data_IF_867078140299
#
_entry.id   IF_867078140299
#
_cell.length_a   1.000
_cell.length_b   1.000
_cell.length_c   1.000
_cell.angle_alpha   90.00
_cell.angle_beta   90.00
_cell.angle_gamma   90.00
#
_symmetry.space_group_name_H-M   'P 1'
#
loop_
_entity.id
_entity.type
_entity.pdbx_description
1 polymer ?
#
# COMPACT_ATOMS: atom_id res chain seq x y z
N UNK A 1 -7.07 10.32 1.95
CA UNK A 1 -8.33 9.73 2.70
C UNK A 1 -8.86 10.47 4.13
N UNK A 2 -10.25 9.93 3.68
CA UNK A 2 -10.99 11.31 4.76
C UNK A 2 -11.00 10.70 6.57
N UNK A 3 -10.78 9.52 6.13
CA UNK A 3 -10.22 8.41 7.94
C UNK A 3 -9.15 8.10 7.51
N UNK A 4 -7.80 7.87 8.78
CA UNK A 4 -6.73 7.10 9.13
C UNK A 4 -7.07 5.45 9.79
N UNK A 5 -8.34 4.95 8.94
CA UNK A 5 -8.81 3.64 9.61
C UNK A 5 -7.87 2.77 9.40
N UNK A 6 -6.81 1.35 9.87
CA UNK A 6 -5.72 0.59 9.46
C UNK A 6 -6.36 -0.16 7.95
N UNK A 7 -5.18 0.35 7.46
CA UNK A 7 -5.28 -0.41 6.03
C UNK A 7 -6.58 0.09 5.00
N UNK A 8 -6.71 1.49 5.59
CA UNK A 8 -7.95 1.87 4.66
C UNK A 8 -8.07 1.87 3.43
N UNK A 9 -6.93 2.51 2.76
CA UNK A 9 -7.01 2.67 1.19
C UNK A 9 -6.78 0.85 0.54
N UNK A 10 -5.74 -0.22 1.46
CA UNK A 10 -5.26 -1.45 1.05
C UNK A 10 -7.17 -2.27 1.00
N UNK A 11 -7.84 -2.17 2.10
CA UNK A 11 -8.66 -2.49 2.01
C UNK A 11 -9.85 -2.51 1.31
N UNK A 12 -9.98 -1.07 1.01
CA UNK A 12 -10.90 -0.35 0.31
C UNK A 12 -10.61 -0.79 -1.53
N UNK A 13 -9.57 -0.68 -2.02
CA UNK A 13 -8.80 -1.19 -3.22
C UNK A 13 -9.00 -2.60 -3.33
N UNK A 14 -9.02 -3.37 -2.34
CA UNK A 14 -9.23 -4.42 -2.46
C UNK A 14 -10.54 -5.15 -2.78
N UNK A 15 -11.61 -4.24 -1.61
CA UNK A 15 -13.08 -5.00 -1.93
C UNK A 15 -13.31 -4.01 -3.15
N UNK A 16 -13.27 -3.09 -3.73
CA UNK A 16 -13.11 -2.84 -5.24
C UNK A 16 -12.81 -3.44 -6.22
N UNK A 17 -12.53 -4.89 -6.25
CA UNK A 17 -11.66 -6.04 -7.08
C UNK A 17 -10.46 -5.06 -7.57
N UNK A 18 -9.37 -4.21 -7.08
CA UNK A 18 -8.23 -4.00 -7.65
C UNK A 18 -7.59 -3.64 -6.58
N UNK A 19 -6.99 -4.72 -5.51
CA UNK A 19 -6.15 -4.68 -4.73
C UNK A 19 -4.47 -4.02 -5.09
N UNK A 20 -4.03 -3.47 -4.10
CA UNK A 20 -2.90 -2.80 -4.11
C UNK A 20 -1.81 -3.52 -4.53
N UNK A 21 -0.71 -3.47 -5.55
CA UNK A 21 0.38 -4.59 -5.47
C UNK A 21 1.31 -4.13 -5.07
N UNK A 22 1.65 -5.64 -4.45
CA UNK A 22 2.65 -5.83 -3.56
C UNK A 22 1.76 -6.09 -2.15
N UNK A 23 0.43 -6.29 -2.03
CA UNK A 23 -0.31 -6.70 -0.97
C UNK A 23 -0.54 -8.19 -0.79
N UNK A 24 0.51 -8.49 0.57
CA UNK A 24 0.49 -9.80 0.95
C UNK A 24 -0.66 -9.87 1.47
N UNK A 25 -1.53 -9.19 1.93
CA UNK A 25 -2.78 -9.54 2.55
C UNK A 25 -3.90 -9.63 1.94
N UNK A 26 -3.97 -8.27 1.11
CA UNK A 26 -5.63 -8.51 0.50
C UNK A 26 -5.42 -8.71 -0.79
N UNK A 27 -3.62 -8.74 -1.35
CA UNK A 27 -3.55 -9.03 -3.03
C UNK A 27 -3.39 -10.46 -3.57
N UNK A 28 -2.71 -10.94 -2.44
CA UNK A 28 -2.37 -12.39 -2.46
C UNK A 28 -3.27 -13.36 -1.55
N UNK A 29 -4.02 -12.78 -0.76
CA UNK A 29 -5.20 -13.41 0.10
C UNK A 29 -4.80 -14.47 1.08
N UNK A 30 -5.72 -14.80 2.35
CA UNK A 30 -5.56 -15.28 3.75
C UNK A 30 -4.49 -16.70 3.63
N UNK A 31 -4.98 -17.46 2.84
CA UNK A 31 -4.39 -18.82 2.57
C UNK A 31 -2.25 -18.51 2.41
N UNK A 32 -2.21 -17.87 1.39
CA UNK A 32 -1.12 -17.50 0.95
C UNK A 32 -0.52 -16.24 2.20
N UNK A 33 -1.37 -15.57 2.73
CA UNK A 33 -0.88 -14.54 3.85
C UNK A 33 0.10 -15.59 4.93
N UNK A 34 -0.65 -16.58 5.40
CA UNK A 34 -0.55 -17.07 6.81
C UNK A 34 0.68 -18.24 6.14
N UNK A 35 0.98 -18.77 5.14
CA UNK A 35 2.32 -19.25 4.80
C UNK A 35 3.72 -18.44 5.23
N UNK A 36 3.13 -17.34 3.98
CA UNK A 36 4.20 -16.57 4.34
C UNK A 36 4.64 -15.95 6.08
N UNK A 37 3.67 -15.99 6.61
CA UNK A 37 3.97 -15.87 8.34
C UNK A 37 4.47 -16.55 8.93
N UNK A 38 4.40 -18.20 8.39
CA UNK A 38 4.90 -18.96 8.86
C UNK A 38 6.55 -18.94 8.23
N UNK A 39 7.12 -18.24 7.82
CA UNK A 39 8.75 -18.31 7.03
C UNK A 39 8.78 -18.93 5.63
N UNK A 40 7.27 -19.23 5.11
CA UNK A 40 7.43 -20.15 4.03
C UNK A 40 7.63 -19.11 3.11
N UNK A 41 7.39 -19.26 1.93
CA UNK A 41 7.84 -19.07 0.23
C UNK A 41 6.57 -19.29 -0.50
N UNK A 42 5.89 -18.73 -0.28
CA UNK A 42 4.22 -19.50 -1.32
C UNK A 42 4.27 -18.68 -2.61
N UNK A 43 3.74 -19.68 -3.19
CA UNK A 43 3.92 -19.23 -5.02
C UNK A 43 2.38 -18.38 -4.91
N UNK A 44 2.21 -17.49 -6.09
CA UNK A 44 3.20 -16.90 -6.60
C UNK A 44 3.96 -15.70 -5.68
N UNK A 45 5.14 -15.48 -5.47
CA UNK A 45 5.89 -14.22 -5.37
C UNK A 45 5.57 -12.83 -5.32
N UNK A 46 4.83 -12.14 -4.84
CA UNK A 46 4.34 -10.61 -5.23
C UNK A 46 5.37 -10.23 -6.13
N UNK A 47 4.45 -9.21 -6.98
CA UNK A 47 4.94 -8.64 -7.71
C UNK A 47 6.79 -7.28 -7.48
N UNK A 48 6.08 -6.76 -6.11
CA UNK A 48 6.78 -5.83 -5.48
C UNK A 48 7.32 -6.43 -4.08
N UNK A 49 8.12 -6.18 -3.41
CA UNK A 49 8.77 -6.07 -2.41
C UNK A 49 7.80 -5.86 -0.79
N UNK A 50 7.56 -4.70 -1.20
CA UNK A 50 6.55 -4.12 -0.74
C UNK A 50 5.30 -3.43 -0.78
N UNK A 51 3.93 -2.52 -0.72
CA UNK A 51 2.83 -1.77 -1.43
C UNK A 51 3.54 -1.17 -1.83
N UNK A 52 2.83 -1.27 -3.64
CA UNK A 52 3.20 0.43 -4.15
C UNK A 52 2.11 0.98 -3.68
N UNK A 53 2.26 1.88 -2.69
CA UNK A 53 1.06 2.72 -2.16
C UNK A 53 2.39 3.91 -1.20
N UNK A 54 2.10 4.79 -1.30
CA UNK A 54 3.29 6.20 -1.20
C UNK A 54 2.18 7.18 -0.59
N UNK A 55 2.29 7.80 0.36
CA UNK A 55 1.88 9.14 0.85
C UNK A 55 2.56 10.41 0.60
N UNK A 56 2.37 10.57 -0.79
CA UNK A 56 2.82 11.86 -1.77
C UNK A 56 3.24 13.10 -0.92
N UNK A 57 1.36 13.42 -0.63
CA UNK A 57 1.30 15.09 -0.23
C UNK A 57 0.92 14.45 1.09
N UNK A 58 1.23 15.23 2.50
CA UNK A 58 0.73 15.77 3.51
C UNK A 58 0.29 17.15 3.22
N UNK A 59 -1.16 17.52 3.33
CA UNK A 59 -1.65 18.99 3.86
C UNK A 59 -2.24 18.84 5.38
N UNK A 60 -1.61 19.76 6.15
CA UNK A 60 -1.51 20.22 6.95
C UNK A 60 -2.43 21.52 7.41
N UNK A 61 -2.74 22.27 6.51
CA UNK A 61 -3.03 23.70 6.33
C UNK A 61 -4.34 24.12 7.20
N UNK A 62 -5.27 23.15 7.69
CA UNK A 62 -6.35 22.86 8.19
C UNK A 62 -6.14 23.39 9.93
N UNK A 63 -4.72 22.66 10.27
CA UNK A 63 -3.87 22.89 11.76
C UNK A 63 -2.73 23.91 11.68
N UNK A 64 -1.95 23.83 10.47
CA UNK A 64 -1.12 24.59 10.56
C UNK A 64 -0.70 25.57 8.84
N UNK A 65 -1.57 26.84 9.23
CA UNK A 65 -1.66 27.86 8.12
C UNK A 65 -0.38 27.51 7.12
N UNK A 66 -0.64 27.29 5.66
CA UNK A 66 0.51 27.22 4.74
C UNK A 66 1.52 26.15 4.88
N UNK A 67 1.05 25.09 5.44
CA UNK A 67 1.99 23.57 5.55
C UNK A 67 1.57 22.77 4.73
N UNK A 68 2.23 22.56 3.56
CA UNK A 68 1.89 21.38 2.79
C UNK A 68 3.32 20.67 2.96
N UNK A 69 3.37 19.54 3.07
CA UNK A 69 4.81 18.93 3.06
C UNK A 69 4.56 17.44 1.48
N UNK A 70 5.60 17.40 0.21
CA UNK A 70 5.43 16.91 -0.47
C UNK A 70 6.71 15.89 -0.36
N UNK A 71 6.50 14.42 -0.52
CA UNK A 71 7.53 13.27 -0.80
C UNK A 71 8.20 13.23 -1.72
N UNK A 72 8.83 13.13 -2.44
CA UNK A 72 9.47 12.27 -3.62
C UNK A 72 8.77 10.74 -4.07
N UNK A 73 8.45 10.70 -5.29
CA UNK A 73 8.89 9.15 -5.40
C UNK A 73 9.69 8.38 -5.49
N UNK A 74 8.98 7.09 -4.59
CA UNK A 74 9.94 6.11 -4.27
C UNK A 74 11.05 5.77 -5.09
N UNK A 75 12.49 5.91 -5.25
CA UNK A 75 13.00 5.10 -6.42
C UNK A 75 12.93 3.56 -6.55
N UNK A 76 12.64 3.11 -5.98
CA UNK A 76 12.41 1.59 -5.95
C UNK A 76 11.07 1.56 -6.39
N UNK A 77 10.05 2.15 -6.91
CA UNK A 77 8.82 1.70 -7.63
C UNK A 77 9.15 1.57 -9.11
N UNK A 78 8.66 1.04 -9.85
CA UNK A 78 8.69 0.70 -11.44
C UNK A 78 8.30 1.87 -11.97
N UNK A 79 9.23 2.05 -13.21
CA UNK A 79 9.27 3.70 -14.04
C UNK A 79 7.84 3.10 -14.78
N UNK A 80 6.86 4.08 -14.62
CA UNK A 80 5.66 3.94 -15.61
C UNK A 80 6.22 3.17 -16.65
N UNK A 81 5.68 2.27 -17.27
CA UNK A 81 6.33 1.38 -18.94
C UNK A 81 5.35 2.41 -19.89
#
# INVERSE_FOLDING_TARGET
PLTGRQHQLRAHMALGGHPIVGDKLYGMGDVWFDAYTRGEQPEPAPATPRHLLHAHVLDLGAALPDLVLKAPMPDDWPSSA
#
